data_IF_472266806292
#
_entry.id   IF_472266806292
#
_cell.length_a   1.000
_cell.length_b   1.000
_cell.length_c   1.000
_cell.angle_alpha   90.00
_cell.angle_beta   90.00
_cell.angle_gamma   90.00
#
_symmetry.space_group_name_H-M   'P 1'
#
loop_
_entity.id
_entity.type
_entity.pdbx_description
1 polymer ?
#
# COMPACT_ATOMS: atom_id res chain seq x y z
N UNK A 1 11.94 5.59 16.71
CA UNK A 1 10.52 6.96 16.75
C UNK A 1 9.50 5.75 16.09
N UNK A 2 8.40 6.66 16.02
CA UNK A 2 6.92 5.80 15.36
C UNK A 2 7.17 6.43 13.93
N UNK A 3 7.67 7.20 14.07
CA UNK A 3 7.92 7.79 12.57
C UNK A 3 9.30 7.19 11.06
N UNK A 4 10.11 6.39 12.33
CA UNK A 4 11.20 5.91 11.47
C UNK A 4 10.78 5.40 10.47
N UNK A 5 11.36 5.15 9.20
CA UNK A 5 11.24 4.74 7.82
C UNK A 5 11.72 3.33 7.55
N UNK A 6 12.50 2.32 8.29
CA UNK A 6 12.53 1.05 8.93
C UNK A 6 11.36 -0.01 8.72
N UNK A 7 10.42 0.91 10.32
CA UNK A 7 9.51 -0.10 10.44
C UNK A 7 8.09 -0.04 9.48
N UNK A 8 8.63 0.65 8.35
CA UNK A 8 7.67 0.61 6.64
C UNK A 8 8.39 -0.81 6.12
N UNK A 9 9.29 -0.68 6.30
CA UNK A 9 10.16 -2.05 5.58
C UNK A 9 9.79 -3.55 6.14
N UNK A 10 10.12 -3.36 7.71
CA UNK A 10 9.35 -4.65 8.34
C UNK A 10 8.09 -4.68 8.29
N UNK A 11 7.24 -3.75 8.55
CA UNK A 11 5.72 -3.99 8.23
C UNK A 11 5.18 -4.40 7.00
N UNK A 12 6.24 -4.38 5.64
CA UNK A 12 5.87 -4.99 4.30
C UNK A 12 6.81 -6.41 4.09
N UNK A 13 7.50 -6.46 4.52
CA UNK A 13 8.35 -8.34 5.16
C UNK A 13 7.14 -8.87 6.50
N UNK A 14 6.54 -8.51 7.10
CA UNK A 14 5.55 -9.07 8.44
C UNK A 14 4.53 -9.21 7.55
N UNK A 15 3.65 -8.10 6.41
CA UNK A 15 2.47 -8.85 5.69
C UNK A 15 2.91 -10.03 4.98
N UNK A 16 3.76 -9.64 4.03
CA UNK A 16 4.18 -10.74 3.33
C UNK A 16 4.71 -12.50 3.36
N UNK A 17 5.01 -12.79 4.68
CA UNK A 17 5.10 -13.19 5.42
C UNK A 17 4.28 -14.36 5.69
N UNK A 18 3.29 -13.71 6.44
CA UNK A 18 2.00 -13.69 7.25
C UNK A 18 0.66 -14.14 6.06
N UNK A 19 0.45 -15.47 5.97
CA UNK A 19 -1.00 -15.67 5.32
C UNK A 19 -1.97 -14.91 5.14
N UNK A 20 -2.48 -15.32 6.44
CA UNK A 20 -3.72 -14.51 7.45
C UNK A 20 -3.74 -13.29 7.38
N UNK A 21 -2.76 -12.45 7.68
CA UNK A 21 -2.60 -10.97 7.59
C UNK A 21 -2.66 -10.75 6.23
N UNK A 22 -1.93 -11.31 5.39
CA UNK A 22 -1.87 -10.73 4.03
C UNK A 22 -3.06 -10.98 3.46
N UNK A 23 -4.17 -12.14 3.31
CA UNK A 23 -5.43 -12.44 2.91
C UNK A 23 -6.39 -11.41 3.52
N UNK A 24 -6.24 -11.02 5.32
CA UNK A 24 -7.29 -10.11 5.17
C UNK A 24 -6.93 -8.83 5.30
N UNK A 25 -6.04 -8.23 4.92
CA UNK A 25 -5.92 -6.66 4.76
C UNK A 25 -5.33 -6.55 2.80
N UNK A 26 -4.95 -7.87 2.43
CA UNK A 26 -5.33 -7.44 1.27
C UNK A 26 -5.53 -8.76 0.17
N UNK A 27 -7.12 -8.62 -0.05
CA UNK A 27 -7.79 -10.10 0.03
C UNK A 27 -7.19 -10.11 -1.56
N UNK A 28 -6.85 -11.33 -1.96
CA UNK A 28 -7.62 -11.78 -3.42
C UNK A 28 -8.36 -11.03 -4.47
N UNK A 29 -8.75 -10.59 -5.60
CA UNK A 29 -9.38 -10.10 -6.08
C UNK A 29 -10.85 -10.95 -6.39
N UNK A 30 -11.64 -11.16 -6.23
CA UNK A 30 -12.84 -12.05 -6.16
C UNK A 30 -14.20 -11.76 -5.97
N UNK A 31 -15.57 -12.44 -5.97
CA UNK A 31 -16.42 -11.70 -5.76
C UNK A 31 -16.85 -11.70 -4.75
N UNK A 32 -17.29 -9.97 -4.17
CA UNK A 32 -17.50 -9.42 -3.20
C UNK A 32 -17.46 -10.16 -1.39
N UNK A 33 -16.60 -10.42 -0.97
CA UNK A 33 -16.92 -10.40 0.39
C UNK A 33 -17.89 -10.03 0.66
N UNK A 34 -19.10 -9.96 1.08
CA UNK A 34 -20.48 -9.64 1.63
C UNK A 34 -20.05 -9.13 2.38
N UNK A 35 -19.96 -7.60 2.83
CA UNK A 35 -19.80 -6.52 3.75
C UNK A 35 -20.94 -6.55 4.88
N UNK A 36 -22.11 -6.94 4.66
CA UNK A 36 -23.24 -6.64 4.97
C UNK A 36 -23.01 -7.23 6.48
N UNK A 37 -22.62 -8.14 6.94
CA UNK A 37 -22.60 -9.12 7.98
C UNK A 37 -21.29 -9.02 8.83
N UNK A 38 -20.27 -8.36 8.69
CA UNK A 38 -19.59 -7.76 9.51
C UNK A 38 -17.37 -7.73 8.88
N UNK A 39 -17.39 -8.09 7.70
CA UNK A 39 -16.26 -8.11 7.24
C UNK A 39 -15.43 -7.19 7.92
N UNK A 40 -15.47 -6.25 8.21
CA UNK A 40 -14.52 -5.16 9.18
C UNK A 40 -13.71 -5.57 10.12
N UNK A 41 -14.20 -6.85 11.11
CA UNK A 41 -14.12 -7.37 12.51
C UNK A 41 -11.96 -8.03 11.77
N UNK A 42 -12.19 -8.86 10.85
CA UNK A 42 -11.26 -9.87 10.27
C UNK A 42 -10.08 -8.42 10.37
N UNK A 43 -9.94 -7.56 9.19
CA UNK A 43 -9.08 -6.46 8.96
C UNK A 43 -8.28 -5.25 10.39
N UNK A 44 -9.27 -5.03 11.60
CA UNK A 44 -9.05 -4.56 12.68
C UNK A 44 -7.92 -5.46 13.58
N UNK A 45 -8.53 -6.87 13.43
CA UNK A 45 -7.72 -7.88 13.67
C UNK A 45 -6.62 -8.16 13.51
N UNK A 46 -6.38 -8.54 12.23
CA UNK A 46 -5.41 -8.31 11.42
C UNK A 46 -3.93 -7.18 11.22
N UNK A 47 -5.02 -6.09 11.80
CA UNK A 47 -3.81 -4.59 12.04
C UNK A 47 -3.20 -4.99 13.54
N UNK A 48 -4.21 -5.20 14.56
CA UNK A 48 -3.68 -5.51 15.54
C UNK A 48 -2.74 -6.43 15.96
N UNK A 49 -2.67 -7.81 15.32
CA UNK A 49 -1.57 -8.44 15.12
C UNK A 49 -0.42 -8.36 14.90
N UNK A 50 -0.67 -7.28 13.45
CA UNK A 50 0.22 -6.81 12.89
C UNK A 50 1.53 -5.45 13.94
N UNK A 51 0.68 -5.16 14.73
CA UNK A 51 1.16 -4.21 15.96
C UNK A 51 2.44 -4.78 16.71
N UNK A 52 1.66 -6.07 17.34
CA UNK A 52 2.28 -6.96 17.87
C UNK A 52 3.81 -7.29 17.45
N UNK A 53 3.33 -8.04 16.18
CA UNK A 53 4.60 -8.57 15.70
C UNK A 53 5.70 -7.62 15.11
N UNK A 54 5.34 -6.04 14.93
CA UNK A 54 6.31 -5.17 14.63
C UNK A 54 6.68 -4.37 16.14
N UNK A 55 5.78 -4.29 16.99
CA UNK A 55 6.29 -3.61 18.15
C UNK A 55 5.81 -4.70 19.87
N UNK A 56 5.76 -5.91 19.80
CA UNK A 56 6.56 -6.36 21.01
C UNK A 56 7.82 -7.13 21.17
N UNK A 57 8.71 -7.03 20.12
CA UNK A 57 10.11 -7.42 20.61
C UNK A 57 10.85 -5.62 20.73
N UNK A 58 9.53 -4.39 20.88
CA UNK A 58 10.16 -3.24 20.71
C UNK A 58 10.58 -2.60 21.88
N UNK A 59 11.80 -2.07 22.52
CA UNK A 59 12.19 -2.73 24.48
C UNK A 59 11.44 -1.05 24.80
N UNK A 60 10.66 -0.08 23.40
CA UNK A 60 10.08 1.05 24.53
C UNK A 60 8.47 0.46 24.31
N UNK A 61 8.49 -0.15 23.19
CA UNK A 61 6.58 -0.35 22.94
C UNK A 61 5.98 -1.70 23.44
N UNK A 62 6.98 -3.21 23.94
CA UNK A 62 6.44 -4.26 24.75
C UNK A 62 5.88 -4.01 25.46
N UNK A 63 5.80 -3.62 26.62
CA UNK A 63 5.11 -3.17 27.97
C UNK A 63 3.72 -2.60 27.75
N UNK A 64 3.37 -1.51 26.79
CA UNK A 64 2.56 -0.87 25.92
C UNK A 64 1.98 -1.62 25.54
N UNK A 65 2.06 -2.89 24.77
CA UNK A 65 1.33 -3.38 23.97
C UNK A 65 0.90 -4.74 24.85
N UNK A 66 1.58 -5.45 25.72
CA UNK A 66 1.49 -6.31 26.17
C UNK A 66 -0.01 -5.79 27.33
N UNK A 67 -0.03 -4.65 28.21
CA UNK A 67 -0.82 -3.77 28.95
C UNK A 67 -1.89 -3.45 27.35
N UNK A 68 -1.82 -3.39 26.40
CA UNK A 68 -2.94 -3.22 25.41
C UNK A 68 -4.06 -4.26 25.19
N UNK A 69 -3.38 -5.52 25.03
CA UNK A 69 -4.25 -6.63 24.88
C UNK A 69 -5.10 -6.78 25.72
N UNK A 70 -5.08 -6.65 26.67
CA UNK A 70 -6.64 -6.83 27.85
C UNK A 70 -7.17 -5.47 27.73
N UNK A 71 -7.39 -4.45 26.96
CA UNK A 71 -7.69 -3.15 26.85
C UNK A 71 -8.38 -3.31 25.52
N UNK A 72 -9.51 -3.32 24.88
CA UNK A 72 -10.43 -3.39 23.77
C UNK A 72 -9.93 -1.74 22.93
N UNK A 73 -10.10 -1.13 24.48
CA UNK A 73 -9.89 0.30 23.09
C UNK A 73 -8.50 0.62 22.81
N UNK A 74 -7.63 0.22 23.55
CA UNK A 74 -5.95 0.28 23.12
C UNK A 74 -5.78 -0.35 22.47
N UNK A 75 -6.08 -1.33 22.22
CA UNK A 75 -6.00 -2.81 20.42
C UNK A 75 -6.15 -1.95 19.56
N UNK A 76 -7.50 -1.30 19.49
CA UNK A 76 -8.24 -0.60 18.58
C UNK A 76 -7.01 1.17 17.87
N UNK A 77 -6.31 1.32 18.86
CA UNK A 77 -5.80 2.83 19.37
C UNK A 77 -4.30 2.20 18.78
N UNK A 78 -3.82 1.16 18.88
CA UNK A 78 -2.77 0.47 18.18
C UNK A 78 -2.81 0.03 16.63
N UNK A 79 -4.06 -0.54 16.24
CA UNK A 79 -4.58 -1.10 14.58
C UNK A 79 -4.75 0.16 14.16
N UNK A 80 -5.03 1.17 14.91
CA UNK A 80 -5.11 2.40 13.72
C UNK A 80 -4.41 3.39 13.70
N UNK A 81 -2.82 3.05 14.68
CA UNK A 81 -1.72 3.61 14.48
C UNK A 81 -1.16 2.73 12.99
N UNK A 82 -1.55 1.50 12.68
CA UNK A 82 -0.72 0.77 11.73
C UNK A 82 -1.74 0.69 10.53
N UNK A 83 -2.84 0.85 10.25
CA UNK A 83 -4.09 1.27 9.64
C UNK A 83 -3.44 2.76 8.98
N UNK A 84 -3.04 3.78 9.73
CA UNK A 84 -2.95 4.66 9.12
C UNK A 84 -1.65 5.67 8.28
N UNK A 85 -0.38 4.30 9.26
CA UNK A 85 0.43 4.16 8.47
C UNK A 85 0.52 3.77 7.02
N UNK A 86 0.03 2.24 6.90
CA UNK A 86 -0.43 1.65 5.53
C UNK A 86 -1.35 2.85 4.94
N UNK A 87 -2.03 3.46 5.09
CA UNK A 87 -2.51 4.34 4.38
C UNK A 87 -1.74 5.72 4.12
N UNK A 88 -0.25 6.01 4.42
CA UNK A 88 -0.11 6.90 4.55
C UNK A 88 1.52 6.24 2.69
N UNK A 89 1.84 4.96 3.00
CA UNK A 89 2.59 4.35 2.10
C UNK A 89 1.84 4.36 0.85
N UNK A 90 0.65 3.81 1.46
CA UNK A 90 -0.14 3.85 0.12
C UNK A 90 -0.29 4.78 -1.00
N UNK A 91 -0.42 5.99 -0.14
CA UNK A 91 -0.47 7.86 -0.95
C UNK A 91 0.53 8.19 -1.46
N UNK A 92 1.70 7.17 -0.74
CA UNK A 92 2.95 7.89 -1.59
C UNK A 92 3.13 7.08 -2.83
N UNK A 93 2.85 5.85 -2.52
CA UNK A 93 3.11 4.77 -4.13
C UNK A 93 2.13 5.90 -5.09
N UNK A 94 1.07 6.03 -4.85
CA UNK A 94 -0.37 6.35 -5.47
C UNK A 94 0.38 8.03 -6.04
N UNK A 95 1.04 8.10 -5.36
CA UNK A 95 1.73 9.77 -5.49
C UNK A 95 2.75 9.53 -6.90
N UNK A 96 3.75 8.55 -6.80
CA UNK A 96 4.50 8.09 -7.60
C UNK A 96 4.03 7.85 -9.10
N UNK A 97 2.93 6.67 -8.72
CA UNK A 97 2.58 6.43 -9.97
C UNK A 97 1.93 7.09 -10.89
N UNK A 98 0.89 8.24 -10.23
CA UNK A 98 0.87 9.03 -11.07
C UNK A 98 1.67 9.97 -11.78
N UNK A 99 2.75 10.41 -10.93
CA UNK A 99 3.54 11.36 -11.79
C UNK A 99 4.61 10.41 -12.32
N UNK A 100 4.39 9.42 -12.58
CA UNK A 100 5.54 8.28 -13.78
C UNK A 100 4.03 8.01 -14.83
N UNK A 101 3.52 8.06 -14.03
CA UNK A 101 2.41 8.21 -16.01
C UNK A 101 1.58 9.09 -16.33
N UNK A 102 1.72 10.42 -15.59
CA UNK A 102 1.49 11.71 -16.87
C UNK A 102 3.03 12.36 -16.73
N UNK A 103 4.31 12.32 -16.54
CA UNK A 103 5.20 12.60 -17.07
C UNK A 103 6.01 11.42 -17.78
N UNK A 104 5.97 10.30 -17.65
CA UNK A 104 6.80 9.61 -17.87
C UNK A 104 8.39 10.07 -17.67
N UNK A 105 8.86 10.12 -16.39
CA UNK A 105 9.50 10.20 -15.42
C UNK A 105 10.25 8.19 -15.62
N UNK A 106 11.56 8.25 -15.97
CA UNK A 106 11.89 7.07 -15.93
C UNK A 106 11.70 6.15 -17.52
N UNK A 107 11.31 6.63 -18.27
CA UNK A 107 11.25 6.49 -19.73
C UNK A 107 12.11 7.18 -20.55
N UNK A 108 13.73 6.73 -20.17
CA UNK A 108 15.25 7.54 -21.29
C UNK A 108 15.12 7.22 -23.06
N UNK A 109 13.96 6.09 -23.71
CA UNK A 109 14.06 6.50 -24.44
C UNK A 109 12.52 5.91 -24.86
N UNK A 110 12.19 5.81 -26.37
CA UNK A 110 11.10 5.26 -26.83
C UNK A 110 10.81 4.49 -27.38
N UNK A 111 11.91 3.01 -27.08
CA UNK A 111 12.15 1.72 -27.40
C UNK A 111 12.07 1.18 -26.32
N UNK A 112 12.03 1.40 -24.73
CA UNK A 112 11.53 1.08 -23.59
C UNK A 112 9.90 1.03 -23.75
N UNK A 113 9.26 1.93 -24.37
CA UNK A 113 8.11 1.90 -24.29
C UNK A 113 7.13 1.03 -25.35
N UNK A 114 6.61 -0.16 -24.75
CA UNK A 114 5.49 -1.25 -25.06
C UNK A 114 4.77 -0.79 -25.62
N UNK A 115 4.86 -0.23 -26.75
CA UNK A 115 3.39 0.77 -27.75
C UNK A 115 1.99 -0.68 -28.26
N UNK A 116 2.43 -2.22 -28.02
CA UNK A 116 1.46 -3.25 -28.32
C UNK A 116 0.69 -2.86 -27.12
N UNK A 117 1.04 -2.45 -25.52
CA UNK A 117 0.06 -2.65 -24.96
C UNK A 117 -1.10 -1.09 -24.87
N UNK A 118 -2.56 -1.36 -24.72
CA UNK A 118 -3.24 -0.43 -24.76
C UNK A 118 -3.14 0.15 -23.54
N UNK A 119 -2.89 1.27 -22.80
CA UNK A 119 -3.27 1.81 -21.76
C UNK A 119 -3.26 3.61 -21.29
N UNK A 120 -3.15 4.14 -20.69
CA UNK A 120 -3.33 5.45 -20.50
C UNK A 120 -2.43 6.16 -21.20
N UNK A 121 -1.00 5.65 -20.65
CA UNK A 121 0.10 6.09 -20.87
C UNK A 121 0.75 6.02 -22.65
N UNK A 122 0.30 4.90 -23.43
CA UNK A 122 0.46 4.82 -24.72
C UNK A 122 -0.37 5.13 -25.48
N UNK A 123 -1.67 5.51 -24.72
CA UNK A 123 -2.80 6.46 -25.66
C UNK A 123 -2.33 8.07 -25.51
N UNK A 124 -1.63 8.37 -24.62
CA UNK A 124 -1.21 9.75 -24.39
C UNK A 124 0.12 10.17 -25.57
N UNK A 125 1.17 8.76 -25.20
CA UNK A 125 2.23 9.35 -26.27
C UNK A 125 1.95 9.30 -27.14
N UNK A 126 0.97 8.00 -28.06
CA UNK A 126 0.84 8.03 -29.48
C UNK A 126 0.39 9.64 -30.09
N UNK A 127 -0.72 10.50 -28.88
CA UNK A 127 -1.42 11.50 -29.46
C UNK A 127 0.40 12.59 -29.69
N UNK A 128 1.06 12.61 -28.81
CA UNK A 128 2.19 13.57 -29.17
C UNK A 128 2.97 13.06 -30.39
N UNK A 129 3.15 11.84 -30.75
CA UNK A 129 4.08 11.03 -31.93
C UNK A 129 3.48 11.52 -33.03
N UNK A 130 1.84 11.22 -33.42
CA UNK A 130 0.96 12.30 -34.40
C UNK A 130 1.21 13.41 -34.49
N UNK A 131 1.68 14.51 -32.90
CA UNK A 131 1.92 15.76 -33.08
C UNK A 131 3.07 16.28 -33.89
N UNK A 132 3.76 15.50 -33.66
CA UNK A 132 5.81 15.81 -34.04
C UNK A 132 5.66 15.64 -35.68
N UNK A 133 4.81 14.37 -36.25
CA UNK A 133 4.79 14.29 -37.33
C UNK A 133 4.16 14.89 -38.31
N UNK A 134 3.60 15.93 -37.94
CA UNK A 134 2.82 17.07 -39.07
C UNK A 134 3.36 17.49 -39.58
N UNK A 135 4.44 17.67 -41.01
CA UNK A 135 5.38 18.50 -41.19
C UNK A 135 4.45 20.20 -41.49
N UNK A 136 4.88 20.59 -41.43
CA UNK A 136 4.21 22.76 -41.32
C UNK A 136 4.91 22.51 -42.83
N UNK A 137 3.81 22.72 -44.04
CA UNK A 137 3.36 22.91 -45.16
C UNK A 137 4.83 22.39 -46.14
#
# INVERSE_FOLDING_TARGET
SWKDPARSEKLLALIAEDKFIKQSLYPPCGPNASTTNGGGKPKVEAQWQLAMLLLGEDEKYKASIEAAASNPKDRLGYANKIKNRLGVMAKITRGYDREMGETGAGIENAASIDMSKTNGFTTKWGTYLCSCLVPVS
#
